data_IF_671298435162
#
_entry.id   IF_671298435162
#
_cell.length_a   1.000
_cell.length_b   1.000
_cell.length_c   1.000
_cell.angle_alpha   90.00
_cell.angle_beta   90.00
_cell.angle_gamma   90.00
#
_symmetry.space_group_name_H-M   'P 1'
#
loop_
_entity.id
_entity.type
_entity.pdbx_description
1 polymer ?
#
# COMPACT_ATOMS: atom_id res chain seq x y z
N UNK A 1 8.83 20.36 -2.02
CA UNK A 1 8.88 18.56 -1.96
C UNK A 1 9.81 17.54 -2.85
N UNK A 2 9.79 18.28 -4.01
CA UNK A 2 10.72 17.50 -5.47
C UNK A 2 12.35 17.73 -4.88
N UNK A 3 12.63 18.52 -4.04
CA UNK A 3 14.05 18.96 -3.63
C UNK A 3 14.23 17.49 -2.72
N UNK A 4 13.42 16.95 -1.52
CA UNK A 4 12.95 15.91 -0.53
C UNK A 4 13.25 15.09 -1.50
N UNK A 5 12.34 14.53 -2.55
CA UNK A 5 11.96 13.72 -3.53
C UNK A 5 13.52 12.72 -3.79
N UNK A 6 13.64 14.09 -4.00
CA UNK A 6 14.95 13.73 -5.13
C UNK A 6 16.48 13.42 -4.39
N UNK A 7 16.74 14.29 -3.54
CA UNK A 7 17.57 13.70 -1.83
C UNK A 7 17.16 12.54 -1.49
N UNK A 8 16.00 11.96 -0.68
CA UNK A 8 15.81 10.53 -0.70
C UNK A 8 15.88 9.77 -1.70
N UNK A 9 16.16 9.96 -2.98
CA UNK A 9 16.62 9.07 -3.92
C UNK A 9 17.77 8.92 -4.30
N UNK A 10 18.82 9.90 -4.16
CA UNK A 10 19.87 9.82 -4.17
C UNK A 10 20.78 9.09 -3.10
N UNK A 11 19.94 9.68 -1.73
CA UNK A 11 20.57 8.73 0.00
C UNK A 11 20.32 7.57 -0.23
N UNK A 12 19.12 6.99 -0.34
CA UNK A 12 18.61 5.38 -0.19
C UNK A 12 18.48 4.53 -1.38
N UNK A 13 18.14 5.20 -2.36
CA UNK A 13 17.74 4.36 -3.64
C UNK A 13 19.21 4.22 -4.32
N UNK A 14 19.74 5.18 -4.81
CA UNK A 14 20.72 5.31 -5.65
C UNK A 14 22.35 5.54 -4.72
N UNK A 15 22.29 5.33 -3.67
CA UNK A 15 23.73 5.65 -2.76
C UNK A 15 24.04 3.91 -2.67
N UNK A 16 23.43 2.75 -3.05
CA UNK A 16 23.83 1.69 -2.67
C UNK A 16 25.16 1.69 -4.32
N UNK A 17 24.82 2.27 -5.44
CA UNK A 17 25.35 2.55 -6.80
C UNK A 17 26.45 3.31 -7.28
N UNK A 18 26.56 4.46 -6.05
CA UNK A 18 26.98 5.99 -6.62
C UNK A 18 27.64 6.26 -5.50
N UNK A 19 27.35 5.89 -4.20
CA UNK A 19 28.10 6.50 -3.14
C UNK A 19 29.37 5.12 -2.57
N UNK A 20 30.38 5.59 -1.96
CA UNK A 20 30.90 4.65 -1.02
C UNK A 20 30.23 4.65 0.17
N UNK A 21 30.28 3.53 0.90
CA UNK A 21 29.29 2.94 2.16
C UNK A 21 29.87 4.26 3.06
N UNK A 22 30.53 4.38 3.56
CA UNK A 22 30.97 5.62 4.48
C UNK A 22 30.15 6.40 3.87
N UNK A 23 30.25 7.34 2.85
CA UNK A 23 29.21 8.35 2.85
C UNK A 23 28.13 8.27 2.70
N UNK A 24 26.86 7.03 2.18
CA UNK A 24 26.40 6.39 2.37
C UNK A 24 25.65 6.70 3.93
N UNK A 25 26.00 6.01 4.75
CA UNK A 25 26.08 6.20 6.12
C UNK A 25 25.94 7.29 6.78
N UNK A 26 27.10 8.21 6.26
CA UNK A 26 26.75 9.22 7.33
C UNK A 26 25.68 10.78 6.56
N UNK A 27 25.46 10.35 5.28
CA UNK A 27 24.08 11.39 4.86
C UNK A 27 22.73 10.48 5.54
N UNK A 28 22.72 9.47 5.18
CA UNK A 28 21.79 8.63 6.36
C UNK A 28 21.38 9.35 7.65
N UNK A 29 22.75 9.09 8.16
CA UNK A 29 22.59 9.61 10.13
C UNK A 29 22.09 11.13 10.01
N UNK A 30 22.94 11.78 9.22
CA UNK A 30 22.90 13.51 9.38
C UNK A 30 21.16 13.69 8.67
N UNK A 31 20.55 12.75 7.89
CA UNK A 31 18.84 12.64 7.97
C UNK A 31 18.36 12.30 8.08
N UNK A 32 18.42 11.37 9.07
CA UNK A 32 17.89 10.78 10.11
C UNK A 32 17.25 11.97 11.42
N UNK A 33 18.70 12.74 11.47
CA UNK A 33 18.48 13.95 12.65
C UNK A 33 17.62 15.28 12.54
N UNK A 34 17.91 15.28 11.10
CA UNK A 34 16.48 16.14 10.56
C UNK A 34 15.10 15.45 10.36
N UNK A 35 14.96 14.25 9.64
CA UNK A 35 13.73 13.73 9.33
C UNK A 35 12.69 14.25 10.19
N UNK A 36 12.62 14.00 11.44
CA UNK A 36 12.06 14.64 12.13
C UNK A 36 10.91 15.97 11.66
N UNK A 37 11.59 16.97 11.24
CA UNK A 37 11.23 17.89 10.68
C UNK A 37 10.29 18.35 9.67
N UNK A 38 11.33 17.01 9.15
CA UNK A 38 10.28 16.92 7.43
C UNK A 38 9.43 16.39 7.47
N UNK A 39 9.25 15.03 8.08
CA UNK A 39 7.91 14.05 8.54
C UNK A 39 6.88 15.26 9.19
N UNK A 40 7.23 15.72 10.07
CA UNK A 40 6.05 16.76 10.90
C UNK A 40 5.58 17.77 9.59
N UNK A 41 6.70 18.04 8.70
CA UNK A 41 6.24 19.43 7.39
C UNK A 41 5.02 18.28 6.83
N UNK A 42 5.63 17.28 6.06
CA UNK A 42 4.97 16.54 5.05
C UNK A 42 3.38 16.22 5.88
N UNK A 43 3.38 15.95 7.06
CA UNK A 43 1.97 15.40 7.77
C UNK A 43 1.00 17.07 7.74
N UNK A 44 2.14 18.20 8.43
CA UNK A 44 1.01 19.36 8.22
C UNK A 44 0.10 19.94 6.52
N UNK A 45 1.59 19.49 5.69
CA UNK A 45 0.97 19.90 4.24
C UNK A 45 -0.32 18.50 4.09
N UNK A 46 -0.43 17.27 4.25
CA UNK A 46 -1.34 16.51 4.10
C UNK A 46 -2.40 17.26 4.79
N UNK A 47 -2.44 17.42 6.14
CA UNK A 47 -3.53 17.66 6.35
C UNK A 47 -4.33 19.08 6.54
N UNK A 48 -3.46 20.26 5.94
CA UNK A 48 -4.01 21.72 5.99
C UNK A 48 -4.04 21.79 4.64
N UNK A 49 -2.82 21.46 3.70
CA UNK A 49 -2.73 22.37 2.19
C UNK A 49 -4.26 22.42 1.25
N UNK A 50 -4.71 23.04 0.93
CA UNK A 50 -5.89 23.43 0.10
C UNK A 50 -5.29 23.02 -1.58
N UNK A 51 -3.64 22.65 -1.61
CA UNK A 51 -3.22 23.02 -2.89
C UNK A 51 -2.61 21.71 -3.73
N UNK A 52 -3.58 21.60 -4.66
CA UNK A 52 -3.67 20.08 -4.92
C UNK A 52 -2.25 19.43 -5.41
N UNK A 53 -1.47 20.13 -6.46
CA UNK A 53 -0.15 19.92 -6.59
C UNK A 53 0.91 20.06 -5.82
N UNK A 54 0.86 20.62 -4.35
CA UNK A 54 1.80 20.10 -3.51
C UNK A 54 1.16 19.19 -2.59
N UNK A 55 0.09 19.35 -2.13
CA UNK A 55 -0.40 17.73 -1.93
C UNK A 55 0.21 16.46 -2.47
N UNK A 56 -0.38 16.13 -3.85
CA UNK A 56 0.45 15.21 -4.86
C UNK A 56 1.93 14.90 -4.60
N UNK A 57 2.62 16.21 -4.91
CA UNK A 57 4.09 16.11 -4.36
C UNK A 57 4.30 15.62 -3.17
N UNK A 58 3.97 15.92 -2.16
CA UNK A 58 3.78 15.73 -0.56
C UNK A 58 3.60 14.14 -0.43
N UNK A 59 2.46 13.42 -1.22
CA UNK A 59 2.10 12.36 -1.49
C UNK A 59 3.50 11.51 -1.89
N UNK A 60 3.65 11.44 -2.85
CA UNK A 60 4.99 11.21 -3.93
C UNK A 60 6.36 10.96 -3.53
N UNK A 61 6.36 12.31 -2.47
CA UNK A 61 7.54 12.19 -1.71
C UNK A 61 7.61 11.66 -0.16
N UNK A 62 6.23 11.25 0.53
CA UNK A 62 6.42 10.35 1.70
C UNK A 62 6.30 8.67 1.20
N UNK A 63 5.73 8.09 0.07
CA UNK A 63 5.77 7.13 -1.14
C UNK A 63 7.46 6.82 -0.72
N UNK A 64 8.46 7.39 -1.64
CA UNK A 64 9.88 6.93 -0.81
C UNK A 64 10.60 7.16 0.16
N UNK A 65 10.07 7.82 1.63
CA UNK A 65 9.96 8.06 2.59
C UNK A 65 9.79 6.42 3.34
N UNK A 66 8.60 6.07 2.96
CA UNK A 66 8.04 4.68 3.76
C UNK A 66 9.13 3.44 3.77
N UNK A 67 9.69 3.40 2.35
CA UNK A 67 10.38 2.46 2.36
C UNK A 67 12.04 1.91 3.34
N UNK A 68 12.25 3.40 4.08
CA UNK A 68 13.08 3.62 4.79
C UNK A 68 13.04 4.24 6.31
N UNK A 69 11.64 4.90 6.49
CA UNK A 69 11.59 5.63 7.75
C UNK A 69 11.77 4.42 9.06
N UNK A 70 11.54 5.16 10.17
CA UNK A 70 11.47 3.81 11.16
C UNK A 70 9.63 3.65 11.57
N UNK A 71 9.57 2.20 11.86
CA UNK A 71 8.25 1.87 12.20
C UNK A 71 7.15 2.42 12.69
N UNK A 72 8.17 3.48 13.73
CA UNK A 72 7.18 4.41 14.77
C UNK A 72 6.42 5.44 14.03
N UNK A 73 7.22 5.95 13.03
CA UNK A 73 6.26 7.29 12.30
C UNK A 73 5.32 6.69 11.69
N UNK A 74 5.08 5.46 11.32
CA UNK A 74 3.90 4.47 10.31
C UNK A 74 2.76 4.55 11.48
N UNK A 75 3.54 3.66 12.19
CA UNK A 75 2.14 3.14 13.46
C UNK A 75 1.69 4.23 14.28
N UNK A 76 2.23 5.37 15.10
CA UNK A 76 2.56 5.95 16.23
C UNK A 76 1.66 7.49 15.88
N UNK A 77 1.71 7.78 14.21
CA UNK A 77 1.49 8.46 13.97
C UNK A 77 -0.44 8.64 13.51
N UNK A 78 -1.04 9.34 12.52
CA UNK A 78 -2.32 9.38 11.53
C UNK A 78 -2.31 9.11 10.32
N UNK A 79 -0.60 8.62 9.92
CA UNK A 79 -0.87 8.61 8.52
C UNK A 79 -1.16 7.41 7.63
N UNK A 80 -1.42 6.34 8.59
CA UNK A 80 -1.95 5.22 7.92
C UNK A 80 -4.05 5.61 7.57
N UNK A 81 -3.94 6.30 8.33
CA UNK A 81 -5.90 6.52 7.98
C UNK A 81 -6.00 8.14 7.65
N UNK A 82 -4.89 8.56 7.19
CA UNK A 82 -4.96 9.80 6.77
C UNK A 82 -4.97 9.20 5.31
N UNK A 83 -4.28 7.93 4.81
CA UNK A 83 -3.72 7.65 3.49
C UNK A 83 -5.24 6.94 3.18
N UNK A 84 -5.54 6.00 3.60
CA UNK A 84 -6.79 5.08 3.74
C UNK A 84 -8.35 5.61 3.49
N UNK A 85 -8.72 6.51 4.62
CA UNK A 85 -9.34 7.19 4.72
C UNK A 85 -9.73 8.46 3.96
N UNK A 86 -8.92 9.40 4.04
CA UNK A 86 -8.59 11.10 3.66
C UNK A 86 -8.49 10.90 1.78
N UNK A 87 -7.54 10.28 1.43
CA UNK A 87 -6.78 10.47 0.34
C UNK A 87 -7.08 9.07 -0.73
N UNK A 88 -7.58 8.34 -0.67
CA UNK A 88 -7.89 7.24 -1.55
C UNK A 88 -8.99 7.32 -1.68
N UNK A 89 -9.89 8.27 -1.47
CA UNK A 89 -11.22 8.61 -2.10
C UNK A 89 -11.00 9.39 -3.03
N UNK A 90 -10.27 10.33 -3.33
CA UNK A 90 -9.75 11.35 -4.21
C UNK A 90 -9.08 11.00 -4.98
N UNK A 91 -10.21 11.21 -6.28
CA UNK A 91 -9.33 10.09 -7.64
C UNK A 91 -7.94 10.60 -8.01
N UNK A 92 -7.50 12.08 -8.51
CA UNK A 92 -6.45 12.68 -7.79
C UNK A 92 -5.22 11.98 -7.04
N UNK A 93 -5.34 11.32 -5.98
CA UNK A 93 -4.45 10.77 -5.23
C UNK A 93 -4.80 9.20 -5.16
N UNK A 94 -5.35 8.59 -5.50
CA UNK A 94 -5.80 7.23 -5.24
C UNK A 94 -4.34 6.71 -5.55
N UNK A 95 -4.14 6.37 -6.68
CA UNK A 95 -2.90 5.72 -7.41
C UNK A 95 -2.12 5.91 -6.16
N UNK A 96 -1.59 7.15 -5.89
CA UNK A 96 -0.45 7.18 -5.28
C UNK A 96 0.03 7.11 -3.78
N UNK A 97 -1.59 7.17 -3.10
CA UNK A 97 -1.98 6.95 -2.12
C UNK A 97 -1.92 5.06 -1.90
N UNK A 98 -2.71 4.90 -2.65
CA UNK A 98 -2.40 2.99 -2.81
C UNK A 98 -1.15 2.35 -2.60
N UNK A 99 -0.38 3.15 -3.75
CA UNK A 99 1.45 2.91 -3.64
C UNK A 99 1.89 3.36 -2.26
N UNK A 100 1.45 4.69 -0.77
CA UNK A 100 2.01 4.35 0.09
C UNK A 100 1.52 2.93 0.94
N UNK A 101 0.11 2.65 0.54
CA UNK A 101 -0.28 1.91 1.81
C UNK A 101 0.54 0.45 1.17
N UNK A 102 0.76 0.11 0.01
CA UNK A 102 1.63 -0.51 -0.53
C UNK A 102 2.95 -0.71 0.30
N UNK A 103 3.32 -0.04 0.20
CA UNK A 103 4.91 0.21 0.89
C UNK A 103 4.38 -0.17 2.69
N UNK A 104 3.98 0.51 3.38
CA UNK A 104 3.46 0.39 4.57
C UNK A 104 2.85 -1.39 4.83
N UNK A 105 2.23 -1.77 3.75
CA UNK A 105 2.17 -3.32 4.11
C UNK A 105 3.09 -4.41 3.62
N UNK A 106 4.36 -3.85 3.16
CA UNK A 106 5.07 -4.96 2.88
C UNK A 106 6.26 -4.71 4.29
N UNK A 107 6.27 -3.76 5.12
CA UNK A 107 6.66 -3.48 6.68
C UNK A 107 6.31 -5.17 7.44
N UNK A 108 7.59 -5.41 7.63
CA UNK A 108 7.58 -6.64 8.69
C UNK A 108 7.33 -5.87 10.35
N UNK A 109 5.99 -6.74 10.73
CA UNK A 109 6.28 -6.89 12.49
C UNK A 109 6.82 -7.54 13.32
N UNK A 110 7.25 -6.93 14.14
CA UNK A 110 7.69 -7.96 14.87
C UNK A 110 6.81 -8.79 15.32
N UNK A 111 6.79 -10.44 16.25
CA UNK A 111 5.71 -11.30 16.48
C UNK A 111 5.46 -10.39 17.52
N UNK A 112 5.85 -10.17 18.52
CA UNK A 112 5.00 -9.44 19.97
C UNK A 112 4.64 -7.66 19.83
N UNK A 113 4.88 -7.73 18.99
CA UNK A 113 4.04 -6.49 18.75
C UNK A 113 2.70 -6.14 17.96
N UNK A 114 1.71 -6.34 19.43
CA UNK A 114 0.28 -6.84 19.27
C UNK A 114 -0.81 -5.20 18.45
N UNK A 115 0.14 -4.21 19.23
CA UNK A 115 -0.37 -2.66 18.48
C UNK A 115 -0.43 -2.21 17.22
N UNK A 116 0.83 -2.71 16.71
CA UNK A 116 1.14 -2.24 15.12
C UNK A 116 0.05 -3.33 14.59
N UNK A 117 0.10 -4.28 14.83
CA UNK A 117 -0.72 -5.37 14.29
C UNK A 117 -1.89 -5.38 14.26
N UNK A 118 -2.59 -4.75 15.00
CA UNK A 118 -3.60 -3.86 14.92
C UNK A 118 -4.04 -2.98 14.02
N UNK A 119 -2.91 -1.93 13.93
CA UNK A 119 -2.79 -0.81 13.44
C UNK A 119 -3.29 -0.93 12.03
N UNK A 120 -2.33 -2.07 11.78
CA UNK A 120 -2.10 -2.48 10.25
C UNK A 120 -3.50 -3.12 9.49
N UNK A 121 -4.26 -4.43 10.36
CA UNK A 121 -5.34 -4.78 10.17
C UNK A 121 -6.58 -3.80 10.14
N UNK A 122 -6.35 -2.51 10.30
CA UNK A 122 -7.05 -1.52 10.53
C UNK A 122 -6.92 -0.81 9.24
N UNK A 123 -5.99 -0.68 8.97
CA UNK A 123 -5.31 0.14 8.01
C UNK A 123 -6.02 -0.71 6.51
N UNK A 124 -5.87 -2.20 6.77
CA UNK A 124 -6.68 -2.95 5.78
C UNK A 124 -8.10 -2.65 5.43
N UNK A 125 -8.67 -2.91 6.52
CA UNK A 125 -10.13 -2.91 6.70
C UNK A 125 -10.77 -1.83 5.98
N UNK A 126 -10.05 -0.37 6.68
CA UNK A 126 -10.40 0.83 5.77
C UNK A 126 -10.12 1.40 4.37
N UNK A 127 -8.63 0.58 4.10
CA UNK A 127 -8.50 0.76 2.40
C UNK A 127 -9.42 -0.41 1.59
N UNK A 128 -9.96 -1.67 2.36
CA UNK A 128 -10.88 -2.53 1.08
C UNK A 128 -12.45 -1.95 1.11
N UNK A 129 -12.25 -1.01 2.55
CA UNK A 129 -13.74 -0.84 2.31
C UNK A 129 -13.83 0.62 1.68
N UNK A 130 -13.12 1.59 2.07
CA UNK A 130 -12.94 2.45 0.19
C UNK A 130 -12.94 1.99 -0.74
N UNK A 131 -12.43 1.18 -1.10
CA UNK A 131 -12.12 0.33 -2.70
C UNK A 131 -13.64 -0.38 -2.96
N UNK A 132 -14.27 -0.82 -1.96
CA UNK A 132 -15.20 -1.28 -2.07
C UNK A 132 -16.82 -0.42 -2.38
N UNK A 133 -16.40 1.12 -1.84
CA UNK A 133 -17.36 2.12 -1.93
C UNK A 133 -17.03 2.45 -3.15
N UNK A 134 -16.12 2.78 -3.96
CA UNK A 134 -15.66 3.07 -5.36
C UNK A 134 -15.92 2.02 -6.49
N UNK A 135 -16.06 0.75 -5.98
CA UNK A 135 -16.16 -0.50 -6.63
C UNK A 135 -17.36 -1.08 -6.74
N UNK A 136 -18.18 -0.83 -6.05
CA UNK A 136 -19.35 -1.52 -5.71
C UNK A 136 -19.59 -2.84 -5.57
N UNK A 137 -20.31 -3.78 -4.99
CA UNK A 137 -20.33 -5.21 -4.65
C UNK A 137 -19.58 -6.37 -5.72
N UNK A 138 -20.04 -5.85 -6.91
CA UNK A 138 -19.40 -6.86 -8.35
C UNK A 138 -18.90 -6.42 -9.40
N UNK A 139 -17.75 -5.53 -9.02
CA UNK A 139 -16.80 -5.03 -10.07
C UNK A 139 -16.12 -6.46 -10.71
N UNK A 140 -16.77 -6.47 -12.53
CA UNK A 140 -15.85 -6.78 -13.37
C UNK A 140 -14.44 -5.75 -13.49
N UNK A 141 -13.82 -6.40 -13.06
CA UNK A 141 -12.12 -5.66 -13.36
C UNK A 141 -11.24 -6.15 -14.16
N UNK A 142 -11.89 -7.13 -14.95
CA UNK A 142 -11.04 -7.40 -15.99
C UNK A 142 -11.68 -6.58 -17.25
N UNK A 143 -12.99 -6.14 -17.38
CA UNK A 143 -13.89 -5.28 -17.96
C UNK A 143 -13.39 -3.86 -18.00
N UNK A 144 -12.78 -3.72 -16.58
CA UNK A 144 -12.82 -2.42 -16.40
C UNK A 144 -11.52 -1.83 -16.90
N UNK A 145 -10.70 -3.20 -16.87
CA UNK A 145 -9.33 -2.95 -17.18
C UNK A 145 -9.02 -2.43 -18.77
N UNK A 146 -10.19 -3.13 -19.30
CA UNK A 146 -9.43 -3.28 -20.65
C UNK A 146 -10.53 -2.20 -21.74
N UNK A 147 -11.87 -1.48 -20.69
CA UNK A 147 -12.34 -0.36 -21.57
C UNK A 147 -11.65 1.14 -20.57
N UNK A 148 -10.98 0.61 -19.83
CA UNK A 148 -10.70 2.02 -18.84
C UNK A 148 -9.42 2.77 -19.48
N UNK A 149 -9.41 3.92 -18.75
CA UNK A 149 -8.39 4.24 -19.49
C UNK A 149 -6.89 4.54 -18.23
N UNK A 150 -5.71 5.00 -18.90
CA UNK A 150 -4.56 4.36 -18.59
C UNK A 150 -4.45 5.15 -16.93
N UNK A 151 -5.46 5.72 -16.42
CA UNK A 151 -5.51 5.75 -14.69
C UNK A 151 -6.16 4.86 -13.96
N UNK A 152 -7.40 4.08 -14.64
CA UNK A 152 -7.90 3.07 -14.53
C UNK A 152 -7.00 1.74 -14.62
N UNK A 153 -6.21 2.04 -15.46
CA UNK A 153 -4.99 0.51 -15.51
C UNK A 153 -4.37 0.58 -14.29
N UNK A 154 -3.83 1.82 -13.80
CA UNK A 154 -2.46 1.69 -13.03
C UNK A 154 -3.56 1.53 -11.74
N UNK A 155 -4.68 2.16 -11.20
CA UNK A 155 -4.89 1.94 -9.99
C UNK A 155 -5.37 0.34 -10.07
N UNK A 156 -6.06 -0.37 -10.92
CA UNK A 156 -6.14 -1.50 -10.58
C UNK A 156 -4.82 -2.07 -10.81
N UNK A 157 -3.67 -1.96 -11.20
CA UNK A 157 -2.61 -2.99 -10.86
C UNK A 157 -1.79 -2.69 -9.86
N UNK A 158 -2.05 -1.36 -9.02
CA UNK A 158 -1.68 -0.72 -7.67
C UNK A 158 -2.77 -1.84 -6.81
N UNK A 159 -4.03 -1.94 -7.14
CA UNK A 159 -4.47 -2.56 -6.22
C UNK A 159 -3.91 -3.81 -6.18
N UNK A 160 -3.64 -4.88 -7.40
CA UNK A 160 -3.00 -5.96 -7.10
C UNK A 160 -1.93 -5.99 -6.22
N UNK A 161 -1.12 -4.86 -6.48
CA UNK A 161 0.26 -4.74 -5.80
C UNK A 161 -0.19 -4.86 -4.38
N UNK A 162 -1.00 -3.75 -4.20
CA UNK A 162 -1.21 -3.96 -2.58
C UNK A 162 -1.99 -4.98 -1.88
N UNK A 163 -2.65 -6.07 -2.66
CA UNK A 163 -3.58 -6.91 -1.90
C UNK A 163 -2.47 -8.39 -2.07
N UNK A 164 -1.68 -8.13 -3.18
CA UNK A 164 -0.95 -9.40 -2.91
C UNK A 164 0.16 -8.93 -1.89
N UNK A 165 1.11 -7.89 -1.57
CA UNK A 165 2.01 -7.21 -1.01
C UNK A 165 1.44 -7.64 0.84
N UNK A 166 -0.09 -7.07 1.17
CA UNK A 166 -0.69 -7.43 2.40
C UNK A 166 -0.97 -9.25 2.71
N UNK A 167 -1.24 -9.86 1.87
CA UNK A 167 -2.14 -11.10 2.19
C UNK A 167 -0.98 -11.80 2.02
N UNK A 168 0.25 -11.43 1.51
CA UNK A 168 1.71 -12.33 1.99
C UNK A 168 2.21 -12.64 2.94
N UNK A 169 2.12 -11.52 3.80
CA UNK A 169 3.30 -11.48 4.96
C UNK A 169 2.14 -11.11 5.93
N UNK A 170 0.60 -10.98 6.07
CA UNK A 170 -0.04 -10.32 6.92
C UNK A 170 -1.85 -11.01 6.38
N UNK A 171 -1.83 -11.92 6.14
CA UNK A 171 -3.25 -12.62 5.85
C UNK A 171 -3.87 -13.00 7.22
N UNK A 172 -2.92 -13.63 7.82
CA UNK A 172 -3.18 -14.09 9.44
C UNK A 172 -3.91 -13.23 10.23
N UNK A 173 -3.76 -11.50 10.28
CA UNK A 173 -4.22 -11.10 10.83
C UNK A 173 -5.79 -10.27 10.47
N UNK A 174 -5.92 -11.12 8.87
CA UNK A 174 -7.49 -10.78 8.66
C UNK A 174 -8.62 -11.78 8.24
N UNK A 175 -8.00 -12.79 8.36
CA UNK A 175 -8.29 -14.37 8.62
C UNK A 175 -9.31 -14.67 9.37
N UNK A 176 -9.10 -14.31 10.87
CA UNK A 176 -10.51 -14.83 11.50
C UNK A 176 -11.13 -13.44 12.31
N UNK A 177 -11.88 -13.92 12.60
CA UNK A 177 -12.93 -12.84 13.34
C UNK A 177 -12.05 -12.02 14.67
N UNK A 178 -12.36 -10.98 14.41
CA UNK A 178 -11.59 -9.42 14.99
C UNK A 178 -12.59 -8.74 15.87
N UNK A 179 -12.81 -8.76 17.32
CA UNK A 179 -13.71 -8.06 18.00
C UNK A 179 -13.86 -6.53 17.81
N UNK A 180 -12.55 -6.03 17.80
CA UNK A 180 -12.29 -4.80 17.10
C UNK A 180 -12.72 -3.86 15.61
N UNK A 181 -12.83 -5.30 14.90
CA UNK A 181 -13.24 -5.02 13.66
C UNK A 181 -14.55 -6.43 12.28
N UNK A 182 -15.39 -6.29 13.37
CA UNK A 182 -16.42 -7.50 13.52
C UNK A 182 -16.48 -8.00 11.67
N UNK A 183 -16.31 -6.96 10.60
CA UNK A 183 -15.95 -6.85 9.13
C UNK A 183 -15.12 -7.47 9.03
N UNK A 184 -13.95 -8.07 9.71
CA UNK A 184 -12.33 -8.16 8.85
C UNK A 184 -12.47 -9.05 7.95
N UNK A 185 -13.09 -10.20 8.24
CA UNK A 185 -13.53 -11.80 7.74
C UNK A 185 -14.10 -11.53 6.32
N UNK A 186 -15.41 -10.40 6.38
CA UNK A 186 -16.00 -10.08 5.03
C UNK A 186 -15.09 -9.11 4.17
N UNK A 187 -14.68 -7.96 4.52
CA UNK A 187 -13.17 -7.77 3.70
C UNK A 187 -12.18 -8.42 3.53
N UNK A 188 -11.87 -9.53 3.99
CA UNK A 188 -10.57 -10.31 3.78
C UNK A 188 -11.23 -11.26 2.14
N UNK A 189 -12.70 -11.29 2.35
CA UNK A 189 -13.05 -12.21 1.07
C UNK A 189 -13.53 -11.52 0.44
N UNK A 190 -13.78 -10.14 0.42
CA UNK A 190 -13.74 -9.12 -0.56
C UNK A 190 -12.81 -9.00 -1.56
N UNK A 191 -11.46 -8.69 -0.25
CA UNK A 191 -9.75 -8.60 -1.32
C UNK A 191 -10.03 -9.86 -2.27
N UNK A 192 -10.28 -11.27 -1.58
CA UNK A 192 -9.37 -12.31 -2.25
C UNK A 192 -10.47 -12.57 -3.93
N UNK A 193 -12.06 -11.86 -3.77
CA UNK A 193 -12.76 -11.88 -4.48
C UNK A 193 -12.12 -10.80 -5.75
N UNK A 194 -11.99 -9.67 -5.52
CA UNK A 194 -10.80 -8.30 -6.11
C UNK A 194 -9.82 -9.32 -7.02
N UNK A 195 -9.32 -9.73 -5.63
CA UNK A 195 -8.06 -10.94 -6.70
C UNK A 195 -8.57 -11.42 -7.33
N UNK A 196 -9.10 -12.46 -7.89
CA UNK A 196 -9.88 -13.42 -8.79
C UNK A 196 -10.01 -12.51 -9.79
N UNK A 197 -10.64 -11.48 -9.75
CA UNK A 197 -11.13 -10.38 -11.08
C UNK A 197 -10.26 -9.88 -11.50
N UNK A 198 -9.04 -9.51 -11.03
CA UNK A 198 -8.33 -8.87 -11.79
C UNK A 198 -6.97 -10.07 -12.47
N UNK A 199 -6.77 -10.98 -11.77
CA UNK A 199 -6.53 -12.11 -12.11
C UNK A 199 -6.76 -12.43 -13.73
N UNK A 200 -8.34 -12.62 -13.99
CA UNK A 200 -9.01 -12.00 -15.43
C UNK A 200 -8.47 -10.88 -16.30
N UNK A 201 -7.73 -10.53 -15.68
CA UNK A 201 -6.80 -9.04 -16.58
C UNK A 201 -5.94 -10.04 -17.78
N UNK A 202 -6.20 -9.94 -18.89
CA UNK A 202 -5.08 -10.58 -20.13
C UNK A 202 -3.85 -9.61 -20.04
N UNK A 203 -2.83 -8.78 -19.29
CA UNK A 203 -2.23 -8.27 -18.89
C UNK A 203 -1.03 -9.11 -18.66
N UNK A 204 0.16 -9.02 -19.21
CA UNK A 204 1.73 -9.48 -18.66
C UNK A 204 2.20 -8.90 -17.42
N UNK A 205 2.13 -7.64 -17.03
CA UNK A 205 3.18 -7.35 -16.00
C UNK A 205 1.84 -7.35 -14.78
N UNK A 206 0.23 -7.20 -15.31
CA UNK A 206 -0.69 -7.62 -13.78
C UNK A 206 -0.49 -9.40 -13.54
N UNK A 207 -0.63 -10.24 -14.48
CA UNK A 207 -0.47 -11.75 -14.63
C UNK A 207 0.94 -12.13 -13.58
N UNK A 208 1.72 -11.44 -13.68
CA UNK A 208 2.77 -11.26 -12.73
C UNK A 208 3.01 -11.44 -11.45
N UNK A 209 2.25 -10.54 -10.90
CA UNK A 209 1.87 -10.35 -9.57
C UNK A 209 0.69 -10.93 -9.14
N UNK A 210 -0.60 -11.64 -10.25
CA UNK A 210 -1.30 -12.81 -9.60
C UNK A 210 -0.69 -13.91 -9.54
N UNK A 211 0.34 -14.30 -10.71
CA UNK A 211 0.90 -15.65 -10.04
C UNK A 211 1.92 -15.44 -8.90
N UNK A 212 2.17 -14.82 -8.56
CA UNK A 212 2.41 -14.31 -7.01
C UNK A 212 1.73 -15.06 -5.86
N UNK A 213 0.82 -14.05 -6.47
CA UNK A 213 -0.74 -14.96 -5.07
C UNK A 213 -0.72 -16.28 -5.40
N UNK A 214 -0.98 -16.68 -6.44
CA UNK A 214 -1.29 -18.51 -6.66
C UNK A 214 -0.71 -18.83 -6.24
N UNK A 215 1.23 -18.90 -5.88
CA UNK A 215 2.15 -19.09 -5.53
C UNK A 215 1.87 -19.14 -4.35
N UNK A 216 1.44 -18.44 -3.12
CA UNK A 216 0.89 -18.06 -1.62
C UNK A 216 0.01 -18.82 -1.43
N UNK A 217 -1.47 -18.98 -2.00
CA UNK A 217 -2.34 -19.56 -2.20
C UNK A 217 -1.84 -20.88 -2.05
N UNK A 218 -1.04 -21.61 -2.16
CA UNK A 218 -0.62 -22.54 -3.01
C UNK A 218 0.51 -23.34 -1.72
N UNK A 219 0.81 -22.24 -1.00
CA UNK A 219 1.42 -23.37 0.46
C UNK A 219 0.24 -22.57 1.88
N UNK A 220 -0.49 -22.23 1.35
CA UNK A 220 -1.47 -21.55 2.65
C UNK A 220 -3.33 -22.07 2.41
N UNK A 221 -3.39 -23.42 1.63
CA UNK A 221 -4.24 -24.13 2.01
C UNK A 221 -5.93 -23.44 1.48
N UNK A 222 -5.98 -22.31 0.68
CA UNK A 222 -6.76 -21.36 -0.01
C UNK A 222 -7.28 -22.10 -1.21
N UNK A 223 -6.51 -22.77 -1.90
CA UNK A 223 -6.60 -23.93 -3.24
C UNK A 223 -8.05 -23.94 -3.65
N UNK A 224 -9.42 -24.06 -2.76
CA UNK A 224 -10.40 -24.56 -3.25
C UNK A 224 -11.32 -23.78 -4.01
N UNK A 225 -11.16 -22.68 -3.63
CA UNK A 225 -11.80 -21.27 -3.98
C UNK A 225 -11.15 -21.34 -6.08
N UNK A 226 -10.02 -21.45 -6.01
CA UNK A 226 -9.33 -20.93 -7.20
C UNK A 226 -9.51 -22.24 -8.04
N UNK A 227 -9.36 -23.20 -7.75
CA UNK A 227 -9.71 -24.76 -8.71
C UNK A 227 -11.18 -24.74 -8.89
N UNK A 228 -12.38 -23.75 -8.53
CA UNK A 228 -13.54 -23.67 -9.12
C UNK A 228 -13.89 -23.15 -10.02
N UNK A 229 -12.76 -22.00 -10.34
CA UNK A 229 -13.07 -21.27 -11.51
C UNK A 229 -12.06 -21.25 -12.92
N UNK A 230 -11.33 -22.27 -12.83
CA UNK A 230 -10.50 -23.32 -13.59
C UNK A 230 -10.76 -24.22 -14.30
N UNK A 231 -11.56 -24.90 -13.50
CA UNK A 231 -12.37 -26.06 -14.19
C UNK A 231 -13.72 -25.80 -14.58
#
# INVERSE_FOLDING_TARGET
MNILSLLSEEVFDFGSQNLTQAKEQHLKQQFCGQFQEVFTLCITILEKCPANSIVEATLKTLHRFLSWIPVGYVFETNITQLLSENFLSLEVYRVVTLQCLTEISMIQIEAEDNAYKEKLCAMFCATIKEIGSLLGERADLATAYQKGTDQDQKFISCLAQFLVAFLKDHSALVENYNPACPQVTEYHKYAIELLLSISQVEDVEIFKVSHLFSYVCHVRDVISIFLLVWT
#
